data_IF_957303885963
#
_entry.id   IF_957303885963
#
_cell.length_a   1.000
_cell.length_b   1.000
_cell.length_c   1.000
_cell.angle_alpha   90.00
_cell.angle_beta   90.00
_cell.angle_gamma   90.00
#
_symmetry.space_group_name_H-M   'P 1'
#
loop_
_entity.id
_entity.type
_entity.pdbx_description
1 polymer ?
#
# COMPACT_ATOMS: atom_id res chain seq x y z
N UNK A 1 -0.36 -3.43 -7.26
CA UNK A 1 0.14 -3.36 -8.78
C UNK A 1 -0.18 -1.64 -8.96
N UNK A 2 1.20 -1.01 -8.76
CA UNK A 2 0.99 0.57 -8.88
C UNK A 2 2.44 0.61 -10.15
N UNK A 3 1.77 0.36 -11.58
CA UNK A 3 2.64 1.18 -12.22
C UNK A 3 2.26 2.27 -12.30
N UNK A 4 3.65 3.24 -12.23
CA UNK A 4 3.96 4.93 -12.03
C UNK A 4 4.03 5.35 -13.76
N UNK A 5 2.76 5.85 -13.94
CA UNK A 5 2.31 5.82 -15.63
C UNK A 5 3.60 6.59 -16.03
N UNK A 6 3.56 7.69 -15.56
CA UNK A 6 4.71 9.01 -15.78
C UNK A 6 6.04 8.38 -15.62
N UNK A 7 6.16 8.01 -14.77
CA UNK A 7 8.00 7.24 -14.93
C UNK A 7 8.39 6.46 -16.01
N UNK A 8 7.35 5.87 -16.70
CA UNK A 8 7.49 4.90 -17.87
C UNK A 8 7.30 5.52 -19.32
N UNK A 9 6.87 6.74 -19.53
CA UNK A 9 6.55 7.65 -20.31
C UNK A 9 7.97 8.31 -20.76
N UNK A 10 8.02 8.09 -22.10
CA UNK A 10 9.65 8.76 -22.75
C UNK A 10 9.67 10.23 -22.58
N UNK A 11 10.64 10.69 -22.12
CA UNK A 11 10.47 12.15 -21.80
C UNK A 11 11.45 13.30 -22.97
N UNK A 12 12.18 12.31 -23.36
CA UNK A 12 12.69 13.07 -24.45
C UNK A 12 12.64 12.76 -25.98
N UNK A 13 12.59 13.79 -26.77
CA UNK A 13 12.21 13.56 -28.23
C UNK A 13 13.29 12.47 -28.92
N UNK A 14 14.09 11.96 -28.37
CA UNK A 14 15.19 10.61 -29.09
C UNK A 14 14.60 9.52 -28.34
N UNK A 15 14.13 9.46 -26.94
CA UNK A 15 13.37 8.48 -26.42
C UNK A 15 12.12 8.21 -27.53
N UNK A 16 11.32 8.91 -27.39
CA UNK A 16 10.10 9.05 -28.54
C UNK A 16 10.27 8.25 -30.08
N UNK A 17 11.50 8.88 -30.44
CA UNK A 17 12.14 8.77 -31.92
C UNK A 17 12.02 7.00 -31.98
N UNK A 18 12.98 6.51 -30.70
CA UNK A 18 13.66 4.99 -30.68
C UNK A 18 12.55 4.39 -30.21
N UNK A 19 11.34 4.88 -29.42
CA UNK A 19 10.40 3.93 -29.11
C UNK A 19 9.43 3.71 -30.42
N UNK A 20 8.88 4.83 -31.08
CA UNK A 20 8.43 4.95 -32.26
C UNK A 20 9.22 3.71 -33.76
N UNK A 21 10.24 4.26 -33.77
CA UNK A 21 11.21 3.08 -34.49
C UNK A 21 10.67 1.21 -34.17
N UNK A 22 11.15 1.18 -32.56
CA UNK A 22 10.63 0.09 -32.22
C UNK A 22 9.04 -0.49 -32.55
N UNK A 23 7.92 0.18 -32.26
CA UNK A 23 6.86 0.14 -32.61
C UNK A 23 6.37 -0.14 -33.95
N UNK A 24 7.35 0.22 -34.59
CA UNK A 24 7.07 0.81 -36.65
C UNK A 24 5.80 1.79 -36.21
N UNK A 25 5.51 2.70 -35.71
CA UNK A 25 4.60 3.38 -36.04
C UNK A 25 5.50 5.16 -35.95
N UNK A 26 4.45 6.14 -36.35
CA UNK A 26 4.69 7.43 -36.66
C UNK A 26 5.41 8.01 -35.41
N UNK A 27 6.21 8.90 -35.34
CA UNK A 27 6.52 9.53 -33.91
C UNK A 27 6.00 10.12 -33.49
N UNK A 28 5.12 10.76 -34.28
CA UNK A 28 4.18 11.78 -34.06
C UNK A 28 2.63 11.59 -33.05
N UNK A 29 2.50 10.15 -33.54
CA UNK A 29 1.51 9.68 -32.82
C UNK A 29 1.98 9.20 -31.00
N UNK A 30 3.33 9.09 -31.43
CA UNK A 30 3.79 8.72 -29.60
C UNK A 30 4.32 10.20 -29.19
N UNK A 31 4.46 11.21 -29.71
CA UNK A 31 4.60 12.35 -29.22
C UNK A 31 3.03 13.29 -28.70
N UNK A 32 2.43 12.95 -29.41
CA UNK A 32 0.47 13.20 -28.63
C UNK A 32 0.11 12.16 -27.74
N UNK A 33 0.16 11.05 -28.01
CA UNK A 33 0.06 10.11 -26.83
C UNK A 33 1.07 10.55 -25.45
N UNK A 34 2.23 11.04 -26.03
CA UNK A 34 2.98 11.38 -23.92
C UNK A 34 2.31 12.74 -24.24
N UNK A 35 1.86 13.62 -24.75
CA UNK A 35 1.58 14.68 -24.28
C UNK A 35 -0.27 15.07 -23.52
N UNK A 36 -1.04 13.49 -24.22
CA UNK A 36 -2.16 13.22 -23.51
C UNK A 36 -2.06 13.04 -22.07
N UNK A 37 -1.31 12.53 -22.19
CA UNK A 37 -1.15 11.28 -20.75
C UNK A 37 -0.07 12.19 -19.54
N UNK A 38 0.58 13.16 -20.21
CA UNK A 38 1.46 14.76 -19.33
C UNK A 38 0.35 14.55 -18.02
N UNK A 39 0.90 14.58 -16.75
CA UNK A 39 -0.30 14.83 -15.79
C UNK A 39 0.73 16.17 -15.04
N UNK A 40 -0.27 16.97 -13.99
CA UNK A 40 0.58 18.18 -13.53
C UNK A 40 0.88 17.55 -12.13
N UNK A 41 0.25 16.62 -11.65
CA UNK A 41 0.27 16.09 -10.24
C UNK A 41 0.18 14.56 -10.67
N UNK A 42 1.17 13.67 -10.53
CA UNK A 42 1.37 12.43 -11.30
C UNK A 42 0.88 11.46 -9.57
N UNK A 43 1.18 11.85 -8.42
CA UNK A 43 0.81 10.89 -6.97
C UNK A 43 -0.35 10.95 -7.18
N UNK A 44 -1.47 12.27 -7.31
CA UNK A 44 -2.45 12.31 -7.36
C UNK A 44 -3.37 12.34 -8.55
N UNK A 45 -3.16 11.50 -9.96
CA UNK A 45 -3.05 11.40 -11.02
C UNK A 45 -3.90 10.03 -11.53
N UNK A 46 -3.04 9.58 -13.04
CA UNK A 46 -3.93 8.31 -13.48
C UNK A 46 -2.96 7.38 -12.70
N UNK A 47 -2.86 6.84 -11.99
CA UNK A 47 -1.88 5.81 -11.51
C UNK A 47 -3.02 4.72 -10.70
N UNK A 48 -2.64 2.99 -10.47
CA UNK A 48 -3.12 2.63 -9.23
C UNK A 48 -4.47 2.14 -10.00
N UNK A 49 -5.52 2.04 -9.08
CA UNK A 49 -6.46 1.14 -9.56
C UNK A 49 -7.49 2.18 -10.60
N UNK A 50 -7.07 3.29 -10.66
CA UNK A 50 -7.78 4.33 -11.52
C UNK A 50 -6.90 4.16 -13.44
N UNK A 51 -5.81 3.92 -13.23
CA UNK A 51 -5.28 3.09 -14.01
C UNK A 51 -5.94 1.79 -14.72
N UNK A 52 -6.05 0.81 -13.84
CA UNK A 52 -6.43 -0.47 -14.35
C UNK A 52 -7.91 -0.46 -14.38
N UNK A 53 -8.54 0.30 -14.24
CA UNK A 53 -9.88 0.60 -14.64
C UNK A 53 -9.94 1.38 -15.74
N UNK A 54 -9.72 1.90 -16.30
CA UNK A 54 -8.80 2.65 -17.64
C UNK A 54 -8.83 1.26 -18.98
N UNK A 55 -7.41 1.15 -18.10
CA UNK A 55 -6.89 -0.16 -18.79
C UNK A 55 -6.90 -1.44 -18.43
N UNK A 56 -8.08 -2.30 -18.20
CA UNK A 56 -7.84 -3.35 -17.25
C UNK A 56 -7.07 -4.26 -17.87
N UNK A 57 -6.64 -4.40 -18.86
CA UNK A 57 -5.26 -5.40 -19.45
C UNK A 57 -3.69 -5.06 -18.96
N UNK A 58 -3.46 -4.16 -18.11
CA UNK A 58 -2.81 -3.88 -17.24
C UNK A 58 -2.17 -4.48 -16.25
N UNK A 59 -3.46 -4.29 -15.58
CA UNK A 59 -4.01 -5.37 -14.05
C UNK A 59 -3.70 -6.74 -14.82
N UNK A 60 -4.53 -7.28 -16.12
CA UNK A 60 -4.70 -8.55 -16.08
C UNK A 60 -3.01 -9.05 -16.60
N UNK A 61 -2.45 -8.41 -16.69
CA UNK A 61 -0.88 -8.52 -17.36
C UNK A 61 0.01 -8.59 -16.19
N UNK A 62 -0.22 -7.67 -15.00
CA UNK A 62 0.55 -7.98 -13.77
C UNK A 62 -0.09 -8.82 -12.72
N UNK A 63 -0.92 -9.08 -12.97
CA UNK A 63 -1.55 -10.05 -12.06
C UNK A 63 -1.60 -11.73 -12.91
N UNK A 64 -1.67 -11.81 -14.14
CA UNK A 64 -0.86 -12.64 -14.73
C UNK A 64 0.92 -13.15 -14.34
N UNK A 65 1.44 -12.04 -14.28
CA UNK A 65 2.93 -12.23 -14.47
C UNK A 65 3.41 -12.68 -12.54
N UNK A 66 2.51 -12.26 -11.69
CA UNK A 66 2.72 -12.95 -10.42
C UNK A 66 1.97 -13.89 -10.57
N UNK A 67 1.00 -14.59 -10.66
CA UNK A 67 0.23 -15.81 -10.42
C UNK A 67 1.14 -16.84 -11.64
N UNK A 68 1.79 -16.41 -13.02
CA UNK A 68 2.97 -17.23 -13.41
C UNK A 68 3.86 -17.38 -12.66
N UNK A 69 4.38 -16.19 -12.21
CA UNK A 69 5.75 -16.73 -11.12
C UNK A 69 5.61 -17.47 -9.84
N UNK A 70 4.31 -17.80 -9.66
CA UNK A 70 4.47 -18.88 -8.40
C UNK A 70 4.01 -19.50 -8.66
N UNK A 71 3.06 -19.99 -10.12
CA UNK A 71 3.09 -21.28 -10.34
C UNK A 71 4.69 -21.82 -10.74
N UNK A 72 5.85 -21.30 -11.42
CA UNK A 72 6.78 -21.50 -11.56
C UNK A 72 7.85 -22.16 -10.11
N UNK A 73 7.72 -21.09 -9.09
CA UNK A 73 8.23 -21.13 -7.81
C UNK A 73 7.71 -22.44 -7.44
N UNK A 74 6.39 -22.65 -7.63
CA UNK A 74 5.82 -24.06 -6.79
C UNK A 74 6.80 -25.10 -7.65
N UNK A 75 6.59 -25.46 -9.32
CA UNK A 75 7.42 -26.16 -9.59
C UNK A 75 8.59 -26.27 -9.44
N UNK A 76 9.52 -25.89 -8.99
CA UNK A 76 10.64 -25.73 -8.09
C UNK A 76 10.67 -26.31 -6.50
N UNK A 77 9.67 -26.29 -6.20
CA UNK A 77 9.37 -27.13 -4.70
C UNK A 77 8.98 -25.56 -3.41
N UNK A 78 9.40 -24.34 -4.14
CA UNK A 78 9.14 -23.38 -3.23
C UNK A 78 7.62 -23.11 -3.07
N UNK A 79 6.97 -23.34 -1.99
CA UNK A 79 5.51 -22.92 -1.44
C UNK A 79 5.66 -21.70 -1.31
N UNK A 80 4.83 -20.86 -2.80
CA UNK A 80 4.81 -19.44 -2.32
C UNK A 80 2.62 -18.99 -2.45
N UNK A 81 2.76 -18.02 -1.87
CA UNK A 81 1.06 -17.62 -1.52
C UNK A 81 1.28 -15.91 -1.65
N UNK A 82 1.17 -15.75 -2.88
CA UNK A 82 1.06 -14.11 -3.16
C UNK A 82 -0.39 -13.18 -3.06
N UNK A 83 0.33 -12.25 -2.70
CA UNK A 83 -0.80 -11.48 -2.09
C UNK A 83 -0.87 -10.10 -2.68
N UNK A 84 -1.97 -9.70 -3.50
CA UNK A 84 -2.40 -8.51 -4.79
C UNK A 84 -3.04 -7.62 -4.20
N UNK A 85 -2.10 -6.66 -4.09
CA UNK A 85 -2.95 -5.45 -3.32
C UNK A 85 -3.11 -4.58 -4.57
N UNK A 86 -4.61 -3.88 -4.29
CA UNK A 86 -5.12 -2.56 -5.01
C UNK A 86 -4.45 -1.40 -4.46
N UNK A 87 -3.46 -0.62 -4.86
CA UNK A 87 -3.68 0.88 -4.55
C UNK A 87 -4.56 2.02 -4.74
N UNK A 88 -4.78 2.77 -4.34
CA UNK A 88 -5.50 4.26 -4.45
C UNK A 88 -6.69 3.82 -4.50
N UNK A 89 -7.41 2.75 -3.79
CA UNK A 89 -8.54 2.58 -3.60
C UNK A 89 -9.38 3.84 -2.96
N UNK A 90 -10.52 4.39 -2.98
CA UNK A 90 -11.36 5.34 -2.63
C UNK A 90 -12.50 4.77 -2.27
N UNK A 91 -12.91 4.24 -3.00
CA UNK A 91 -14.61 3.34 -3.27
C UNK A 91 -14.06 1.75 -3.27
N UNK A 92 -15.18 1.37 -2.17
CA UNK A 92 -15.45 0.21 -2.87
C UNK A 92 -15.52 -0.73 -3.75
N UNK A 93 -16.45 0.19 -5.25
CA UNK A 93 -16.62 -0.64 -6.34
C UNK A 93 -15.69 -0.20 -7.14
N UNK A 94 -14.29 0.24 -6.97
CA UNK A 94 -12.75 0.43 -7.58
C UNK A 94 -12.11 -0.85 -7.23
N UNK A 95 -12.46 -1.16 -6.25
CA UNK A 95 -11.69 -2.50 -5.31
C UNK A 95 -12.32 -3.67 -6.43
N UNK A 96 -13.41 -3.96 -6.25
CA UNK A 96 -14.83 -4.82 -6.36
C UNK A 96 -14.32 -4.84 -8.19
N UNK A 97 -14.04 -4.06 -9.14
CA UNK A 97 -13.51 -4.10 -10.81
C UNK A 97 -12.13 -4.92 -10.57
N UNK A 98 -11.41 -4.62 -9.45
CA UNK A 98 -9.83 -4.76 -9.67
C UNK A 98 -9.76 -6.33 -9.29
N UNK A 99 -10.55 -6.83 -8.26
CA UNK A 99 -10.62 -7.80 -7.69
C UNK A 99 -11.44 -9.44 -8.65
N UNK A 100 -12.22 -8.17 -9.84
CA UNK A 100 -12.85 -9.76 -10.65
C UNK A 100 -11.33 -9.62 -11.21
N UNK A 101 -11.18 -8.69 -12.34
CA UNK A 101 -9.85 -8.92 -13.36
C UNK A 101 -9.07 -9.80 -12.48
N UNK A 102 -8.23 -9.84 -10.90
CA UNK A 102 -7.27 -10.27 -10.58
C UNK A 102 -8.18 -11.97 -10.34
N UNK A 103 -9.28 -12.31 -10.10
CA UNK A 103 -10.02 -13.54 -10.06
C UNK A 103 -10.31 -14.17 -11.34
N UNK A 104 -10.53 -13.52 -12.15
CA UNK A 104 -10.29 -14.06 -13.54
C UNK A 104 -9.12 -14.41 -14.40
N UNK A 105 -7.91 -13.79 -14.03
CA UNK A 105 -6.52 -13.83 -14.42
C UNK A 105 -6.05 -15.35 -13.73
N UNK A 106 -6.28 -15.53 -12.37
CA UNK A 106 -5.70 -16.38 -11.15
C UNK A 106 -6.41 -17.87 -12.12
N UNK A 107 -7.71 -17.60 -12.49
CA UNK A 107 -8.26 -18.96 -13.18
C UNK A 107 -7.74 -19.44 -14.30
N UNK A 108 -7.87 -18.24 -15.38
CA UNK A 108 -7.29 -18.51 -16.61
C UNK A 108 -5.57 -19.47 -16.28
N UNK A 109 -4.85 -18.41 -15.26
CA UNK A 109 -3.34 -19.45 -15.09
C UNK A 109 -3.67 -20.78 -14.70
N UNK A 110 -4.82 -20.93 -13.62
CA UNK A 110 -4.50 -22.30 -12.55
C UNK A 110 -5.38 -23.41 -14.21
N UNK A 111 -5.81 -22.81 -15.12
CA UNK A 111 -6.91 -23.71 -16.27
C UNK A 111 -5.59 -24.41 -17.23
N UNK A 112 -5.12 -23.03 -17.19
CA UNK A 112 -3.40 -23.40 -18.56
C UNK A 112 -2.35 -24.25 -17.58
N UNK A 113 -1.91 -23.95 -16.55
CA UNK A 113 -0.94 -24.78 -16.36
C UNK A 113 -1.54 -25.66 -15.46
N UNK A 114 -2.38 -26.01 -15.18
CA UNK A 114 -3.07 -26.97 -14.54
C UNK A 114 -2.36 -27.52 -13.07
N UNK A 115 -2.19 -26.11 -12.76
CA UNK A 115 -1.88 -26.17 -11.53
C UNK A 115 -1.97 -25.62 -10.32
N UNK A 116 -2.97 -25.61 -9.22
CA UNK A 116 -3.80 -24.37 -8.25
C UNK A 116 -2.53 -23.80 -6.84
N UNK A 117 -2.61 -22.80 -6.78
CA UNK A 117 -2.41 -22.30 -5.72
C UNK A 117 -2.82 -21.41 -5.32
N UNK A 118 -2.98 -21.05 -4.19
CA UNK A 118 -3.54 -19.87 -3.18
C UNK A 118 -2.59 -18.44 -3.61
N UNK A 119 -4.04 -17.46 -3.47
CA UNK A 119 -3.38 -16.14 -3.27
C UNK A 119 -4.53 -15.45 -2.30
N UNK A 120 -4.13 -14.15 -2.15
CA UNK A 120 -5.32 -13.13 -1.54
C UNK A 120 -5.36 -11.97 -1.93
N UNK A 121 -6.33 -11.25 -1.84
CA UNK A 121 -6.63 -9.94 -2.72
C UNK A 121 -6.71 -9.33 -1.88
N UNK A 122 -6.01 -8.02 -1.48
CA UNK A 122 -6.60 -6.85 -0.25
C UNK A 122 -6.11 -5.28 -1.17
N UNK A 123 -6.00 -4.30 0.08
CA UNK A 123 -5.68 -2.93 -0.54
C UNK A 123 -5.18 -2.37 0.02
N UNK A 124 -4.61 -0.99 -0.40
CA UNK A 124 -3.76 -0.25 0.08
C UNK A 124 -4.83 0.76 0.93
N UNK A 125 -4.78 1.28 2.10
CA UNK A 125 -5.51 2.06 2.69
C UNK A 125 -4.72 3.33 2.55
N UNK A 126 -4.57 4.40 1.74
CA UNK A 126 -3.85 5.71 1.69
C UNK A 126 -4.14 6.47 1.11
N UNK A 127 -5.81 6.81 0.90
CA UNK A 127 -6.53 7.56 0.79
C UNK A 127 -7.26 7.79 1.15
N UNK A 128 -7.99 9.13 2.66
CA UNK A 128 -8.47 9.40 3.56
C UNK A 128 -9.98 8.89 3.53
N UNK A 129 -10.26 9.08 2.24
CA UNK A 129 -11.59 8.89 2.17
C UNK A 129 -11.80 7.33 2.32
N UNK A 130 -10.80 6.38 1.53
CA UNK A 130 -10.76 4.55 1.99
C UNK A 130 -10.92 4.43 3.24
N UNK A 131 -9.55 5.34 4.08
CA UNK A 131 -10.07 5.21 6.01
C UNK A 131 -10.90 5.32 6.34
N UNK A 132 -11.50 6.20 6.24
CA UNK A 132 -13.24 6.38 6.64
C UNK A 132 -13.94 5.87 6.14
N UNK A 133 -14.53 4.74 5.10
CA UNK A 133 -15.23 4.30 4.36
C UNK A 133 -14.56 2.57 4.45
N UNK A 134 -13.56 2.41 5.29
CA UNK A 134 -12.83 1.11 5.69
C UNK A 134 -13.82 -0.18 5.98
N UNK A 135 -15.27 0.20 6.17
CA UNK A 135 -15.67 -0.69 6.63
C UNK A 135 -16.70 -1.53 5.27
N UNK A 136 -16.59 -0.75 4.52
CA UNK A 136 -17.27 -1.01 2.81
C UNK A 136 -16.54 -1.94 2.52
N UNK A 137 -15.06 -1.04 2.36
CA UNK A 137 -13.94 -1.81 1.94
C UNK A 137 -13.72 -3.11 2.63
N UNK A 138 -13.31 -3.25 3.58
CA UNK A 138 -13.44 -4.89 4.18
C UNK A 138 -14.49 -5.61 3.49
N UNK A 139 -15.46 -5.13 3.37
CA UNK A 139 -16.40 -6.19 2.68
C UNK A 139 -16.05 -6.96 1.67
N UNK A 140 -14.96 -6.81 1.05
CA UNK A 140 -14.27 -7.08 -0.46
C UNK A 140 -13.05 -7.63 -0.27
N UNK A 141 -11.99 -6.65 0.56
CA UNK A 141 -10.67 -6.97 0.96
C UNK A 141 -10.32 -7.98 1.98
N UNK A 142 -9.38 -8.53 1.45
CA UNK A 142 -8.65 -10.31 2.26
C UNK A 142 -7.65 -9.12 3.03
N UNK A 143 -6.83 -7.87 3.02
CA UNK A 143 -6.24 -7.62 4.11
C UNK A 143 -6.25 -6.43 3.85
N UNK A 144 -5.43 -5.71 4.36
CA UNK A 144 -5.25 -3.69 4.16
C UNK A 144 -3.59 -3.75 4.90
N UNK A 145 -3.31 -2.61 3.52
CA UNK A 145 -1.93 -2.64 3.62
C UNK A 145 -1.86 -0.67 4.24
N UNK A 146 -1.64 -0.18 4.79
CA UNK A 146 -1.03 1.21 5.08
C UNK A 146 -0.48 1.62 4.03
N UNK A 147 -1.03 2.35 3.15
CA UNK A 147 0.90 3.26 2.09
C UNK A 147 0.65 4.62 2.92
N UNK A 148 1.33 4.78 4.29
CA UNK A 148 1.69 5.68 4.42
C UNK A 148 2.22 6.88 4.01
N UNK A 149 2.78 6.51 2.56
CA UNK A 149 3.69 8.18 1.85
C UNK A 149 2.43 8.79 1.44
N UNK A 150 1.49 8.28 0.41
CA UNK A 150 0.27 8.69 -0.16
C UNK A 150 -1.02 8.91 1.08
N UNK A 151 -0.47 8.67 2.16
CA UNK A 151 -1.83 8.49 3.28
C UNK A 151 -1.15 9.83 3.90
N UNK A 152 0.19 10.09 4.05
CA UNK A 152 0.41 11.04 4.87
C UNK A 152 0.77 12.70 3.58
N UNK A 153 0.91 12.29 2.48
CA UNK A 153 0.47 13.51 1.43
C UNK A 153 -0.69 14.42 1.77
N UNK A 154 -1.75 13.05 1.42
CA UNK A 154 -3.34 13.32 1.19
C UNK A 154 -3.51 13.95 2.74
N UNK A 155 -3.34 13.37 3.71
CA UNK A 155 -3.57 13.79 4.76
C UNK A 155 -3.35 15.23 5.21
N UNK A 156 -1.93 16.05 5.04
CA UNK A 156 -1.55 17.12 5.39
C UNK A 156 -1.43 17.56 4.35
N UNK A 157 -2.21 17.67 3.10
CA UNK A 157 -1.75 18.70 1.70
C UNK A 157 -0.45 18.61 1.46
N UNK A 158 0.46 17.54 1.42
CA UNK A 158 1.63 18.16 1.44
C UNK A 158 2.15 17.20 0.26
N UNK A 159 2.98 17.63 -0.69
CA UNK A 159 3.56 16.88 -2.12
C UNK A 159 5.16 16.10 -0.92
N UNK A 160 5.06 15.17 -0.86
CA UNK A 160 6.45 14.37 -0.35
C UNK A 160 7.69 15.24 -1.19
N UNK A 161 7.93 14.86 -2.64
CA UNK A 161 8.64 15.29 -3.02
C UNK A 161 8.90 17.10 -3.33
N UNK A 162 7.94 17.79 -2.59
CA UNK A 162 8.10 19.33 -2.59
C UNK A 162 8.16 19.96 -1.80
N UNK A 163 8.08 19.37 -0.63
CA UNK A 163 8.44 19.59 0.75
C UNK A 163 9.49 19.73 1.72
N UNK A 164 10.84 19.34 1.13
CA UNK A 164 11.68 19.92 1.09
C UNK A 164 11.98 21.53 1.67
N UNK A 165 11.45 22.14 0.39
CA UNK A 165 11.37 23.41 0.25
C UNK A 165 10.67 24.66 1.61
N UNK A 166 10.05 23.65 2.32
CA UNK A 166 9.35 24.35 3.69
C UNK A 166 9.48 23.36 4.96
N UNK A 167 9.54 22.52 5.06
CA UNK A 167 9.53 21.38 5.58
C UNK A 167 10.63 21.66 7.15
N UNK A 168 11.85 22.13 7.05
CA UNK A 168 12.96 22.52 7.40
C UNK A 168 12.66 23.89 8.25
N UNK A 169 11.86 25.15 8.12
CA UNK A 169 11.21 26.16 8.81
C UNK A 169 10.19 25.27 9.47
N UNK A 170 9.05 24.55 9.42
CA UNK A 170 8.14 23.58 9.84
C UNK A 170 8.73 22.85 11.25
N UNK A 171 9.87 22.46 11.28
CA UNK A 171 10.57 21.44 12.47
C UNK A 171 11.33 22.94 13.45
N UNK A 172 12.05 23.43 12.65
CA UNK A 172 12.71 24.70 13.72
C UNK A 172 11.87 25.72 14.11
N UNK A 173 11.09 25.93 13.60
CA UNK A 173 9.43 26.72 14.67
C UNK A 173 8.61 25.32 15.29
N UNK A 174 8.94 24.16 15.62
CA UNK A 174 8.27 23.21 16.34
C UNK A 174 6.93 22.88 15.96
N UNK A 175 6.41 23.37 14.62
CA UNK A 175 5.22 23.47 14.06
C UNK A 175 5.00 21.42 13.85
N UNK A 176 5.98 20.78 13.32
CA UNK A 176 6.22 19.51 13.55
C UNK A 176 7.36 19.29 13.92
N UNK A 177 7.05 17.77 15.16
CA UNK A 177 8.29 17.27 15.94
C UNK A 177 9.59 16.90 15.04
N UNK A 178 9.18 16.23 14.01
CA UNK A 178 9.96 14.87 13.28
C UNK A 178 9.24 15.67 11.77
N UNK A 179 10.31 15.15 10.37
CA UNK A 179 9.87 14.72 9.52
C UNK A 179 8.52 13.80 8.86
N UNK A 180 7.61 14.43 8.52
CA UNK A 180 6.62 13.60 8.76
C UNK A 180 6.13 12.40 8.01
N UNK A 181 7.11 12.46 6.65
CA UNK A 181 7.87 11.44 5.66
C UNK A 181 8.30 10.33 6.33
N UNK A 182 9.51 10.42 7.56
CA UNK A 182 10.21 9.83 8.05
C UNK A 182 9.39 9.13 9.04
N UNK A 183 8.86 9.57 9.74
CA UNK A 183 8.21 9.14 11.03
C UNK A 183 6.89 8.88 11.11
N UNK A 184 5.80 8.88 11.48
CA UNK A 184 3.98 8.89 11.16
C UNK A 184 4.04 9.81 12.22
N UNK A 185 3.02 11.00 11.69
CA UNK A 185 2.22 11.93 12.41
C UNK A 185 1.23 10.94 13.46
N UNK A 186 1.65 10.82 14.64
CA UNK A 186 0.46 9.97 15.22
C UNK A 186 -0.42 10.23 15.21
N UNK A 187 -0.58 11.56 15.47
CA UNK A 187 -1.86 12.73 15.86
C UNK A 187 -3.01 13.18 14.72
N UNK A 188 -2.45 13.22 13.17
CA UNK A 188 -3.71 13.01 12.65
C UNK A 188 -3.53 11.75 11.38
N UNK A 189 -2.43 11.31 10.92
CA UNK A 189 -2.40 9.84 9.91
C UNK A 189 -2.94 8.83 10.66
N UNK A 190 -2.01 8.96 12.17
CA UNK A 190 -2.37 8.01 13.14
C UNK A 190 -4.10 7.31 13.11
N UNK A 191 -4.40 8.64 13.47
CA UNK A 191 -5.74 8.57 13.99
C UNK A 191 -6.96 7.83 12.54
N UNK A 192 -6.74 8.12 10.98
CA UNK A 192 -7.05 7.76 10.04
C UNK A 192 -6.33 6.42 10.12
N UNK A 193 -5.45 6.04 10.68
CA UNK A 193 -4.78 4.23 10.81
C UNK A 193 -6.07 3.65 11.60
N UNK A 194 -5.94 4.10 12.67
CA UNK A 194 -7.09 3.65 14.19
C UNK A 194 -8.43 3.90 13.69
N UNK A 195 -9.06 4.89 12.64
CA UNK A 195 -10.35 4.49 12.50
C UNK A 195 -10.64 3.35 11.38
N UNK A 196 -9.62 3.20 10.27
CA UNK A 196 -9.36 2.05 9.54
C UNK A 196 -9.44 0.61 10.19
N UNK A 197 -8.40 0.89 11.26
CA UNK A 197 -8.72 -0.62 12.06
C UNK A 197 -10.02 -0.92 12.28
N UNK A 198 -10.34 -0.09 12.84
CA UNK A 198 -11.68 -0.39 13.88
C UNK A 198 -13.09 -0.52 13.23
N UNK A 199 -13.32 -0.29 11.89
CA UNK A 199 -14.10 -0.30 10.63
C UNK A 199 -13.81 -1.62 10.26
N UNK A 200 -12.62 -1.88 9.70
CA UNK A 200 -12.28 -3.02 8.90
C UNK A 200 -12.57 -4.11 9.99
N UNK A 201 -12.40 -4.01 10.72
CA UNK A 201 -12.35 -5.56 11.49
C UNK A 201 -13.99 -5.34 12.26
N UNK A 202 -14.67 -4.21 12.54
CA UNK A 202 -15.72 -4.42 12.45
C UNK A 202 -17.04 -5.39 11.13
N UNK A 203 -16.13 -5.19 10.12
CA UNK A 203 -16.96 -5.80 9.24
C UNK A 203 -16.24 -7.33 8.94
N UNK A 204 -14.76 -7.22 9.22
CA UNK A 204 -14.30 -8.22 8.50
C UNK A 204 -12.95 -8.95 10.29
N UNK A 205 -13.60 -9.41 11.10
CA UNK A 205 -12.92 -9.44 12.74
C UNK A 205 -10.98 -9.72 12.58
N UNK A 206 -11.11 -10.54 11.31
CA UNK A 206 -9.58 -11.08 11.36
C UNK A 206 -9.08 -10.73 10.16
N UNK A 207 -9.45 -9.57 9.57
CA UNK A 207 -9.00 -8.89 8.44
C UNK A 207 -7.02 -8.35 8.94
N UNK A 208 -6.23 -9.14 8.16
CA UNK A 208 -4.97 -9.07 7.89
C UNK A 208 -4.36 -7.51 7.51
N UNK A 209 -3.74 -6.75 8.72
CA UNK A 209 -3.17 -5.62 8.78
C UNK A 209 -1.99 -4.97 9.17
N UNK A 210 -1.08 -4.34 7.26
CA UNK A 210 0.16 -4.15 7.68
C UNK A 210 0.40 -2.56 7.28
N UNK A 211 1.09 -2.27 7.02
CA UNK A 211 2.00 -1.02 6.46
C UNK A 211 2.85 -0.97 5.74
N UNK A 212 3.35 -0.27 4.74
CA UNK A 212 3.98 -0.03 3.29
C UNK A 212 4.14 1.19 3.54
N UNK A 213 5.34 1.35 2.76
CA UNK A 213 5.77 2.95 2.84
C UNK A 213 7.47 3.12 3.64
N UNK A 214 7.89 4.31 3.65
CA UNK A 214 9.07 4.31 4.57
C UNK A 214 9.38 4.36 5.91
N UNK A 215 7.69 4.47 6.42
CA UNK A 215 7.72 4.68 8.14
C UNK A 215 7.95 2.57 8.34
N UNK A 216 7.46 2.14 7.86
CA UNK A 216 7.91 0.46 8.10
C UNK A 216 9.34 0.27 8.64
N UNK A 217 10.80 1.24 7.87
CA UNK A 217 12.13 1.29 8.81
C UNK A 217 11.96 1.97 9.88
N UNK A 218 11.12 2.93 9.89
CA UNK A 218 11.23 4.23 11.42
C UNK A 218 10.91 3.10 12.74
N UNK A 219 11.90 3.56 14.11
CA UNK A 219 11.56 2.66 15.05
C UNK A 219 10.46 3.14 15.96
N UNK A 220 9.73 4.23 15.73
CA UNK A 220 8.96 5.16 16.42
C UNK A 220 7.59 4.79 15.88
N UNK A 221 7.41 4.80 14.45
CA UNK A 221 6.41 4.31 13.64
C UNK A 221 6.32 2.84 13.98
N UNK A 222 7.54 1.66 13.75
CA UNK A 222 7.31 0.57 14.29
C UNK A 222 6.26 0.20 15.39
N UNK A 223 6.97 0.73 16.62
CA UNK A 223 5.86 1.14 17.63
C UNK A 223 4.77 0.96 17.68
N UNK A 224 4.46 2.57 17.46
CA UNK A 224 3.22 2.97 16.59
C UNK A 224 2.04 1.26 16.48
N UNK A 225 3.01 0.93 14.61
CA UNK A 225 2.04 0.00 14.73
C UNK A 225 1.84 -1.13 15.46
N UNK A 226 2.52 -1.10 16.22
CA UNK A 226 2.26 -2.67 17.49
C UNK A 226 1.56 -2.38 18.63
N UNK A 227 1.06 -1.02 18.91
CA UNK A 227 0.77 -0.61 19.90
C UNK A 227 -1.05 -0.42 18.91
N UNK A 228 -1.21 -0.26 17.82
CA UNK A 228 -2.65 -0.03 17.49
C UNK A 228 -2.98 -1.98 16.53
N UNK A 229 -2.01 -2.51 16.49
CA UNK A 229 -2.59 -3.84 16.35
C UNK A 229 -2.41 -4.31 15.21
N UNK A 230 -1.12 -3.96 14.07
CA UNK A 230 -1.02 -4.21 13.19
C UNK A 230 -0.39 -5.55 12.81
N UNK A 231 -0.31 -6.40 12.00
CA UNK A 231 0.12 -7.76 11.99
C UNK A 231 1.54 -7.86 11.28
N UNK A 232 1.95 -7.21 10.47
CA UNK A 232 3.27 -6.72 9.64
C UNK A 232 3.78 -5.58 9.29
N UNK A 233 4.97 -5.20 9.32
CA UNK A 233 5.55 -3.76 8.77
C UNK A 233 6.65 -4.48 8.00
N UNK A 234 6.54 -3.53 6.63
CA UNK A 234 7.41 -3.95 5.43
C UNK A 234 8.28 -2.36 5.40
N UNK A 235 9.34 -2.97 5.12
CA UNK A 235 10.16 -1.89 5.05
C UNK A 235 11.87 -2.22 4.03
N UNK A 236 12.58 -1.69 3.64
CA UNK A 236 13.73 -1.98 2.61
C UNK A 236 14.34 -2.70 3.39
N UNK A 237 15.26 -3.51 2.96
CA UNK A 237 16.18 -4.75 3.38
C UNK A 237 17.51 -4.22 4.48
N UNK A 238 17.47 -3.04 4.18
CA UNK A 238 18.74 -2.34 4.82
C UNK A 238 18.08 -1.95 6.40
N UNK A 239 16.73 -1.95 6.77
CA UNK A 239 16.11 -1.45 8.14
C UNK A 239 15.32 -2.56 8.56
N UNK A 240 15.32 -3.70 7.74
CA UNK A 240 14.94 -5.04 8.49
C UNK A 240 15.66 -4.94 10.03
N UNK A 241 16.78 -4.62 10.20
CA UNK A 241 17.71 -5.37 11.62
C UNK A 241 16.87 -4.27 12.73
N UNK A 242 16.64 -2.61 12.21
CA UNK A 242 15.84 -1.96 13.25
C UNK A 242 14.41 -1.90 12.97
N UNK A 243 13.94 -2.37 12.13
CA UNK A 243 12.48 -2.72 12.43
C UNK A 243 12.18 -4.25 13.35
N UNK A 244 12.98 -4.69 13.29
CA UNK A 244 12.96 -6.40 14.12
C UNK A 244 13.17 -5.93 15.65
N UNK A 245 14.44 -4.73 15.91
CA UNK A 245 14.86 -4.89 17.65
C UNK A 245 13.67 -3.50 17.86
N UNK A 246 12.81 -3.06 17.02
CA UNK A 246 11.75 -1.82 17.29
C UNK A 246 10.31 -2.61 17.56
N UNK A 247 10.21 -3.96 16.90
CA UNK A 247 8.93 -4.08 17.45
C UNK A 247 9.24 -5.44 18.19
N UNK A 248 10.50 -5.78 18.95
CA UNK A 248 10.78 -6.43 19.68
C UNK A 248 10.99 -5.78 20.90
N UNK A 249 11.28 -4.31 21.04
CA UNK A 249 11.23 -3.37 22.13
C UNK A 249 9.73 -3.30 22.33
N UNK A 250 9.14 -2.86 21.99
CA UNK A 250 7.62 -2.92 21.83
C UNK A 250 6.35 -3.95 22.56
N UNK A 251 7.10 -5.17 22.15
CA UNK A 251 6.53 -6.49 22.50
C UNK A 251 6.82 -6.68 24.08
N UNK A 252 8.22 -6.30 24.02
CA UNK A 252 8.59 -6.45 26.07
C UNK A 252 8.34 -5.62 26.49
N UNK A 253 8.07 -3.95 26.21
CA UNK A 253 7.24 -3.03 26.55
C UNK A 253 6.06 -3.10 26.83
N UNK A 254 4.83 -4.07 26.16
CA UNK A 254 3.60 -4.75 26.47
C UNK A 254 3.49 -5.40 27.47
N UNK A 255 4.33 -6.67 27.57
CA UNK A 255 4.42 -7.50 28.45
C UNK A 255 4.72 -7.08 30.04
N UNK A 256 5.89 -5.78 30.36
CA UNK A 256 5.93 -5.39 31.20
C UNK A 256 4.85 -4.65 31.77
N UNK A 257 4.17 -3.78 30.31
CA UNK A 257 3.01 -3.16 31.21
C UNK A 257 1.66 -4.07 31.81
N UNK A 258 1.92 -4.99 31.17
CA UNK A 258 0.70 -6.51 31.53
C UNK A 258 1.00 -6.89 32.85
N UNK A 259 2.33 -7.16 33.51
CA UNK A 259 2.79 -7.77 34.57
C UNK A 259 2.28 -6.52 35.42
N UNK A 260 2.76 -4.86 35.48
CA UNK A 260 2.77 -4.53 36.40
C UNK A 260 1.00 -3.70 36.44
N UNK A 261 0.31 -4.23 36.12
CA UNK A 261 -0.93 -3.90 35.88
C UNK A 261 -1.79 -4.38 37.10
N UNK A 262 -2.30 -3.60 38.12
CA UNK A 262 -2.90 -4.43 39.41
C UNK A 262 -4.02 -5.39 38.86
N UNK A 263 -3.77 -6.28 39.60
CA UNK A 263 -4.84 -7.73 39.19
C UNK A 263 -6.08 -7.04 39.89
N UNK A 264 -7.13 -7.09 39.38
CA UNK A 264 -8.02 -6.65 39.52
C UNK A 264 -9.09 -7.62 40.46
N UNK A 265 -9.40 -6.89 41.30
CA UNK A 265 -9.94 -7.86 42.91
C UNK A 265 -10.97 -7.94 42.43
N UNK A 266 -11.67 -9.57 42.28
CA UNK A 266 -12.55 -10.13 41.91
C UNK A 266 -13.36 -10.02 42.94
N UNK A 267 -14.41 -8.87 42.65
CA UNK A 267 -15.75 -8.75 43.74
C UNK A 267 -16.43 -9.82 44.08
N UNK A 268 -15.79 -10.56 44.80
CA UNK A 268 -16.69 -11.55 45.61
C UNK A 268 -18.22 -11.24 46.14
N UNK A 269 -19.09 -11.99 44.91
CA UNK A 269 -20.59 -11.40 45.43
C UNK A 269 -21.02 -12.60 46.64
N UNK A 270 -21.40 -11.82 47.60
CA UNK A 270 -22.14 -12.16 48.67
C UNK A 270 -23.37 -12.22 47.91
#
# INVERSE_FOLDING_TARGET
>A
LDPPLHEFLPHSKEQQMDLARKMGIDVQKIMNRVHELHEFNPMLGFRGCRLGIKYPEITEMQARAVFEAAVAAQKSGVKSKPEIMIPLVGFKKELDLQIAIVHETAKAVQSETKTKFAYSVGTMIEIPRGALTADEIAGTAEFFSFGTNDLTQTTMGMSRDDSGSFLQPYIEAEIVKKNPFASIDQTGVGQLMEIAIEKGRKTRPDIKLGICGEHGGDPDSVKFCHKIGLNYVSCSPFRVPIARLAAAQAAIAEKRAAKSAPKAKAKKKK
#
